data_IF_050987615291
#
_entry.id   IF_050987615291
#
_cell.length_a   1.000
_cell.length_b   1.000
_cell.length_c   1.000
_cell.angle_alpha   90.00
_cell.angle_beta   90.00
_cell.angle_gamma   90.00
#
_symmetry.space_group_name_H-M   'P 1'
#
loop_
_entity.id
_entity.type
_entity.pdbx_description
1 polymer ?
#
# COMPACT_ATOMS: atom_id res chain seq x y z
N UNK A 1 4.53 14.21 -6.16
CA UNK A 1 3.04 13.11 -6.47
C UNK A 1 2.09 13.59 -5.90
N UNK A 2 0.91 13.71 -6.30
CA UNK A 2 -0.16 13.81 -5.94
C UNK A 2 -0.67 12.72 -4.72
N UNK A 3 -1.17 13.17 -4.01
CA UNK A 3 -1.88 12.12 -2.98
C UNK A 3 -2.15 10.47 -3.67
N UNK A 4 -3.38 10.80 -4.66
CA UNK A 4 -3.66 9.57 -5.29
C UNK A 4 -2.66 8.97 -5.88
N UNK A 5 -1.67 9.01 -6.55
CA UNK A 5 -0.22 8.39 -6.94
C UNK A 5 0.36 8.03 -5.98
N UNK A 6 0.24 8.52 -4.64
CA UNK A 6 1.26 8.03 -4.31
C UNK A 6 0.31 6.54 -3.35
N UNK A 7 -0.68 6.72 -2.94
CA UNK A 7 -1.62 5.49 -2.76
C UNK A 7 -1.66 4.22 -3.62
N UNK A 8 -1.76 4.92 -5.23
CA UNK A 8 -1.85 3.75 -6.22
C UNK A 8 -0.22 2.88 -6.25
N UNK A 9 0.98 3.89 -5.83
CA UNK A 9 2.44 3.67 -5.67
C UNK A 9 2.10 2.09 -4.75
N UNK A 10 1.98 2.58 -3.34
CA UNK A 10 1.43 2.00 -2.74
C UNK A 10 1.28 0.46 -2.84
N UNK A 11 0.20 0.34 -3.44
CA UNK A 11 -0.90 -0.66 -3.36
C UNK A 11 -0.30 -1.50 -4.70
N UNK A 12 0.35 -1.00 -5.68
CA UNK A 12 0.59 -1.66 -6.76
C UNK A 12 2.29 -2.38 -6.33
N UNK A 13 3.09 -1.69 -5.45
CA UNK A 13 4.51 -2.15 -4.89
C UNK A 13 4.10 -3.45 -4.46
N UNK A 14 2.79 -2.94 -3.21
CA UNK A 14 2.45 -4.03 -2.77
C UNK A 14 2.08 -5.28 -3.11
N UNK A 15 1.32 -5.01 -4.07
CA UNK A 15 0.97 -6.52 -5.14
C UNK A 15 1.99 -7.37 -5.40
N UNK A 16 2.39 -6.28 -6.33
CA UNK A 16 3.68 -6.67 -7.13
C UNK A 16 4.48 -7.82 -5.95
N UNK A 17 5.10 -7.08 -4.91
CA UNK A 17 5.83 -7.73 -4.10
C UNK A 17 5.07 -9.09 -3.07
N UNK A 18 4.20 -9.14 -3.42
CA UNK A 18 2.93 -10.16 -2.86
C UNK A 18 2.79 -9.94 -1.17
N UNK A 19 2.93 -8.61 -1.02
CA UNK A 19 2.48 -8.36 0.46
C UNK A 19 1.09 -8.73 1.09
N UNK A 20 0.51 -9.90 1.03
CA UNK A 20 -1.09 -10.35 1.36
C UNK A 20 -1.24 -11.61 1.98
N UNK A 21 -1.89 -12.50 2.94
CA UNK A 21 -1.92 -13.53 3.08
C UNK A 21 -1.23 -13.41 4.53
N UNK A 22 -0.07 -13.86 4.63
CA UNK A 22 1.14 -14.12 5.89
C UNK A 22 1.86 -13.54 5.58
N UNK A 23 1.97 -12.66 4.79
CA UNK A 23 3.44 -12.19 4.31
C UNK A 23 2.94 -10.11 4.63
N UNK A 24 3.65 -9.37 5.81
CA UNK A 24 2.88 -8.23 5.99
C UNK A 24 4.65 -7.93 6.60
N UNK A 25 4.50 -6.57 6.61
CA UNK A 25 6.06 -5.36 6.42
C UNK A 25 5.42 -4.38 7.27
N UNK A 26 6.57 -3.56 7.92
CA UNK A 26 6.00 -2.81 8.49
C UNK A 26 5.89 -1.22 7.83
N UNK A 27 4.88 -0.19 8.03
CA UNK A 27 4.63 0.63 7.20
C UNK A 27 5.71 1.15 6.97
N UNK A 28 7.22 1.58 7.58
CA UNK A 28 8.15 2.24 7.21
C UNK A 28 9.10 1.54 5.88
N UNK A 29 8.75 0.16 6.03
CA UNK A 29 9.54 -1.09 5.69
C UNK A 29 8.64 -0.52 3.55
N UNK A 30 7.19 -0.37 4.00
CA UNK A 30 6.68 -0.30 3.09
C UNK A 30 7.01 0.78 1.85
N UNK A 31 7.22 2.26 2.60
CA UNK A 31 7.07 3.33 2.08
C UNK A 31 8.32 3.50 1.67
N UNK A 32 9.54 3.15 2.41
CA UNK A 32 11.09 3.38 1.92
C UNK A 32 11.68 2.39 0.96
N UNK A 33 11.17 0.58 1.46
CA UNK A 33 12.25 -0.17 0.53
C UNK A 33 10.67 -1.15 -0.48
N UNK A 34 9.60 -1.23 -0.20
CA UNK A 34 8.82 -1.92 -1.10
C UNK A 34 8.52 -0.53 -1.94
N UNK A 35 7.75 0.15 -1.79
CA UNK A 35 7.34 1.27 -2.38
C UNK A 35 8.26 2.24 -3.47
N UNK A 36 9.66 2.19 -2.22
CA UNK A 36 10.76 3.48 -2.60
C UNK A 36 10.16 4.57 -3.15
N UNK A 37 9.47 4.81 -1.89
CA UNK A 37 8.78 6.49 -2.54
C UNK A 37 10.27 7.41 -2.32
N UNK A 38 10.40 8.63 -2.97
CA UNK A 38 11.43 9.76 -3.18
C UNK A 38 11.41 10.26 -1.15
N UNK A 39 12.48 10.38 -0.45
CA UNK A 39 13.16 10.84 0.94
C UNK A 39 11.46 12.01 1.17
N UNK A 40 11.80 12.60 0.55
CA UNK A 40 10.53 14.36 0.52
C UNK A 40 9.19 13.71 0.74
N UNK A 41 8.98 12.46 0.14
CA UNK A 41 7.50 12.34 0.31
C UNK A 41 7.32 10.68 1.18
N UNK A 42 8.30 10.79 2.01
CA UNK A 42 8.21 10.21 2.71
C UNK A 42 7.35 9.78 4.05
N UNK A 43 7.22 11.12 4.57
CA UNK A 43 6.53 11.35 5.45
C UNK A 43 4.44 11.50 5.76
N UNK A 44 4.66 12.10 4.06
CA UNK A 44 3.08 11.74 3.84
C UNK A 44 2.46 10.65 3.20
N UNK A 45 3.64 10.21 2.89
CA UNK A 45 3.22 8.67 2.41
C UNK A 45 2.91 7.29 3.30
N UNK A 46 3.38 8.28 4.62
CA UNK A 46 3.01 7.13 5.68
C UNK A 46 1.75 7.37 7.00
N UNK A 47 1.72 8.87 6.43
CA UNK A 47 0.07 9.44 7.00
C UNK A 47 -0.81 8.30 5.79
N UNK A 48 -0.40 8.65 4.51
CA UNK A 48 -1.66 8.44 3.87
C UNK A 48 -2.00 6.38 3.91
N UNK A 49 -0.19 6.21 4.17
CA UNK A 49 -0.41 4.50 4.37
C UNK A 49 -1.53 4.02 5.69
N UNK A 50 -0.81 5.06 6.80
CA UNK A 50 -2.23 4.75 7.91
C UNK A 50 -3.70 5.08 7.66
N UNK A 51 -3.56 6.73 6.90
CA UNK A 51 -5.52 6.29 6.66
C UNK A 51 -5.68 5.49 6.27
N UNK A 52 -5.07 4.54 5.22
CA UNK A 52 -5.95 3.89 4.45
C UNK A 52 -6.32 2.36 5.16
N UNK A 53 -5.23 2.01 6.12
CA UNK A 53 -5.13 0.94 7.31
C UNK A 53 -7.04 1.14 7.88
N UNK A 54 -7.10 2.70 7.89
CA UNK A 54 -8.62 2.51 8.92
C UNK A 54 -9.33 2.64 7.87
N UNK A 55 -9.13 2.87 6.62
CA UNK A 55 -10.21 3.51 5.57
C UNK A 55 -11.05 1.48 4.75
N UNK A 56 -12.39 1.49 5.33
CA UNK A 56 -12.69 0.47 4.74
C UNK A 56 -12.73 0.15 3.03
N UNK A 57 -12.82 1.33 2.53
CA UNK A 57 -12.67 1.10 0.69
C UNK A 57 -10.77 0.83 0.60
N UNK A 58 -9.85 1.43 1.22
CA UNK A 58 -8.61 0.87 0.75
C UNK A 58 -8.36 -0.94 0.88
N UNK A 59 -7.72 -1.19 0.32
CA UNK A 59 -7.49 -2.86 0.17
C UNK A 59 -6.22 -3.23 1.20
N UNK A 60 -5.84 -2.46 2.39
CA UNK A 60 -5.06 -2.78 3.11
C UNK A 60 -5.60 -2.88 4.64
N UNK A 61 -5.04 -3.81 5.58
CA UNK A 61 -5.31 -3.50 6.50
C UNK A 61 -3.90 -3.89 7.23
N UNK A 62 -4.09 -3.54 8.55
CA UNK A 62 -3.15 -3.16 9.99
C UNK A 62 -3.17 -4.56 10.85
N UNK A 63 -2.31 -4.92 11.61
CA UNK A 63 -2.00 -5.33 12.90
C UNK A 63 -0.60 -4.99 13.65
N UNK A 64 -1.38 -4.97 14.84
CA UNK A 64 -0.53 -3.44 16.05
C UNK A 64 -1.28 -3.00 15.77
N UNK A 65 0.14 -1.84 16.81
CA UNK A 65 -0.12 -0.42 16.73
C UNK A 65 0.98 0.27 16.97
N UNK A 66 1.15 1.53 16.77
CA UNK A 66 2.13 2.42 16.92
C UNK A 66 2.98 2.25 16.02
N UNK A 67 4.25 3.11 16.08
CA UNK A 67 5.14 3.06 14.54
C UNK A 67 5.79 1.90 14.26
N UNK A 68 4.91 0.53 14.85
CA UNK A 68 5.67 -0.67 14.90
C UNK A 68 4.41 -1.09 13.76
N UNK A 69 3.54 -0.63 13.57
CA UNK A 69 2.19 -1.36 12.64
C UNK A 69 2.55 -1.96 11.36
N UNK A 70 2.06 -3.31 11.49
CA UNK A 70 2.42 -3.63 10.07
C UNK A 70 1.20 -3.76 9.39
N UNK A 71 1.50 -3.97 8.29
CA UNK A 71 0.18 -3.96 7.04
C UNK A 71 0.43 -4.81 6.11
N UNK A 72 -0.60 -5.67 5.65
CA UNK A 72 -0.76 -6.31 4.15
C UNK A 72 -1.69 -5.75 3.55
N UNK A 73 -1.92 -6.11 2.16
CA UNK A 73 -3.24 -6.35 1.23
C UNK A 73 -4.34 -7.11 1.71
N UNK A 74 -5.60 -6.70 1.34
CA UNK A 74 -6.73 -7.88 1.76
C UNK A 74 -6.54 -8.91 0.95
N UNK A 75 -6.51 -8.30 0.37
CA UNK A 75 -6.56 -9.53 -0.91
C UNK A 75 -5.60 -8.85 -2.62
N UNK A 76 -5.33 -10.08 -2.95
CA UNK A 76 -4.82 -9.98 -4.27
C UNK A 76 -6.35 -8.93 -5.54
N UNK A 77 -7.52 -9.43 -4.94
CA UNK A 77 -8.87 -9.04 -6.43
C UNK A 77 -8.48 -7.70 -5.55
N UNK A 78 -8.92 -7.45 -4.23
CA UNK A 78 -9.50 -6.18 -3.53
C UNK A 78 -8.42 -5.05 -4.30
N UNK A 79 -6.68 -5.63 -4.60
CA UNK A 79 -5.66 -4.50 -4.88
C UNK A 79 -6.09 -4.25 -5.98
N UNK A 80 -6.45 -5.31 -7.26
CA UNK A 80 -6.28 -4.99 -8.60
C UNK A 80 -7.57 -4.19 -9.01
N UNK A 81 -8.58 -4.38 -8.13
CA UNK A 81 -9.58 -3.67 -8.28
C UNK A 81 -10.05 -1.99 -8.01
N UNK A 82 -8.99 -1.72 -7.08
CA UNK A 82 -8.85 -0.49 -6.18
C UNK A 82 -8.03 -0.07 -7.53
N UNK A 83 -6.73 -0.32 -8.13
CA UNK A 83 -6.04 0.17 -8.85
C UNK A 83 -6.68 0.10 -9.94
N UNK A 84 -7.97 -0.33 -10.60
CA UNK A 84 -8.42 -0.22 -11.42
C UNK A 84 -9.73 1.08 -11.04
N UNK A 85 -10.14 1.04 -10.13
CA UNK A 85 -11.12 2.02 -10.13
C UNK A 85 -10.16 3.57 -9.83
N UNK A 86 -9.24 3.74 -9.54
CA UNK A 86 -8.48 4.85 -8.97
C UNK A 86 -7.16 4.90 -10.12
N UNK A 87 -7.65 4.39 -11.76
CA UNK A 87 -7.08 4.81 -12.58
C UNK A 87 -5.35 4.37 -12.55
N UNK A 88 -4.90 3.41 -11.77
CA UNK A 88 -3.60 2.89 -10.89
C UNK A 88 -3.25 2.28 -12.02
N UNK A 89 -1.54 1.86 -11.84
CA UNK A 89 -1.35 0.77 -13.07
C UNK A 89 -1.08 -0.74 -12.40
N UNK A 90 -2.18 -1.70 -12.96
CA UNK A 90 -1.81 -2.86 -12.16
C UNK A 90 -0.78 -4.13 -13.04
N UNK A 91 -0.28 -4.18 -11.54
CA UNK A 91 1.52 -4.92 -12.50
C UNK A 91 1.34 -6.08 -13.57
N UNK A 92 2.19 -6.09 -14.45
CA UNK A 92 2.09 -7.26 -15.25
C UNK A 92 1.72 -8.44 -14.40
N UNK A 93 0.80 -9.37 -15.30
CA UNK A 93 0.82 -10.87 -14.66
C UNK A 93 -0.25 -10.90 -13.22
N UNK A 94 -1.01 -9.68 -13.18
CA UNK A 94 -1.97 -9.21 -11.57
C UNK A 94 -3.33 -9.21 -12.70
N UNK A 95 -3.47 -8.72 -14.00
CA UNK A 95 -4.82 -8.42 -14.67
C UNK A 95 -5.83 -9.54 -15.60
#
# INVERSE_FOLDING_TARGET
MDDQEIRNRIVRKMLKNQIVGNHKKQIDTVVSKIAALPTHEEGRSKELLTEMVSNASAPIEGYGGGHRQNVRLTSVEDAVDYLKDNDGEVPFGFD
#
